data_IF_217604859084
#
_entry.id   IF_217604859084
#
_cell.length_a   1.000
_cell.length_b   1.000
_cell.length_c   1.000
_cell.angle_alpha   90.00
_cell.angle_beta   90.00
_cell.angle_gamma   90.00
#
_symmetry.space_group_name_H-M   'P 1'
#
loop_
_entity.id
_entity.type
_entity.pdbx_description
1 polymer ?
#
# COMPACT_ATOMS: atom_id res chain seq x y z
N UNK A 1 -9.30 -9.05 -0.22
CA UNK A 1 -7.71 -9.14 0.12
C UNK A 1 -7.00 -8.25 -0.97
N UNK A 2 -5.87 -8.01 -0.51
CA UNK A 2 -4.87 -7.89 -1.43
C UNK A 2 -3.20 -7.72 -0.79
N UNK A 3 -2.08 -7.80 -1.87
CA UNK A 3 -1.00 -8.41 -1.60
C UNK A 3 -0.25 -6.97 -0.86
N UNK A 4 -0.72 -5.69 -0.13
CA UNK A 4 -0.03 -4.88 0.10
C UNK A 4 1.12 -5.67 0.98
N UNK A 5 0.34 -6.02 2.41
CA UNK A 5 1.53 -6.64 3.98
C UNK A 5 2.66 -7.62 3.06
N UNK A 6 2.18 -8.26 2.34
CA UNK A 6 3.29 -8.61 1.21
C UNK A 6 4.33 -8.45 0.66
N UNK A 7 3.87 -7.48 -0.16
CA UNK A 7 5.32 -6.64 -0.64
C UNK A 7 5.77 -5.73 0.16
N UNK A 8 4.87 -5.30 1.39
CA UNK A 8 5.74 -4.59 2.78
C UNK A 8 6.98 -4.90 3.11
N UNK A 9 6.18 -6.67 3.16
CA UNK A 9 7.15 -7.68 4.18
C UNK A 9 8.80 -8.05 3.50
N UNK A 10 8.13 -8.07 1.99
CA UNK A 10 9.22 -8.32 0.98
C UNK A 10 10.11 -7.18 1.19
N UNK A 11 10.12 -5.71 1.24
CA UNK A 11 10.78 -4.85 1.39
C UNK A 11 11.51 -4.33 2.78
N UNK A 12 11.27 -5.73 3.74
CA UNK A 12 11.55 -5.41 4.96
C UNK A 12 11.15 -3.87 5.48
N UNK A 13 10.10 -3.49 5.52
CA UNK A 13 9.03 -2.27 6.06
C UNK A 13 8.10 -2.74 7.47
N UNK A 14 8.06 -2.28 8.11
CA UNK A 14 7.24 -1.51 8.98
C UNK A 14 6.28 -1.06 8.39
N UNK A 15 4.73 -1.12 8.91
CA UNK A 15 3.90 -0.76 8.35
C UNK A 15 3.80 0.90 8.54
N UNK A 16 4.88 1.76 10.29
CA UNK A 16 4.63 2.97 9.91
C UNK A 16 5.52 3.42 8.90
N UNK A 17 6.80 2.73 8.74
CA UNK A 17 8.27 3.28 7.29
C UNK A 17 7.05 3.22 6.14
N UNK A 18 6.41 2.23 5.92
CA UNK A 18 5.20 2.64 4.39
C UNK A 18 4.62 3.80 4.63
N UNK A 19 4.18 4.22 5.94
CA UNK A 19 2.72 5.23 6.27
C UNK A 19 3.58 6.38 6.24
N UNK A 20 5.04 6.45 6.51
CA UNK A 20 5.74 7.70 6.70
C UNK A 20 6.39 7.59 4.94
N UNK A 21 7.02 6.88 3.89
CA UNK A 21 6.96 7.21 2.55
C UNK A 21 5.69 7.60 2.69
N UNK A 22 4.65 6.79 2.06
CA UNK A 22 3.37 7.48 1.33
C UNK A 22 2.69 8.85 1.93
N UNK A 23 3.32 9.13 3.24
CA UNK A 23 2.39 10.10 3.53
C UNK A 23 1.19 9.98 4.04
N UNK A 24 0.78 9.29 4.44
CA UNK A 24 -0.39 8.10 5.09
C UNK A 24 -0.18 7.99 6.78
N UNK A 25 -0.92 7.56 7.01
CA UNK A 25 -1.20 7.03 8.89
C UNK A 25 -0.68 5.82 8.27
N UNK A 26 -0.02 5.35 9.92
CA UNK A 26 -0.30 3.82 9.92
C UNK A 26 -1.35 3.53 9.83
N UNK A 27 -2.59 3.60 10.47
CA UNK A 27 -4.11 3.14 10.69
C UNK A 27 -4.52 3.06 9.51
N UNK A 28 -4.42 4.34 8.09
CA UNK A 28 -4.46 3.71 7.12
C UNK A 28 -4.04 2.37 6.63
N UNK A 29 -2.42 2.29 6.58
CA UNK A 29 -2.00 1.24 5.74
C UNK A 29 -2.53 -0.29 6.42
N UNK A 30 -2.87 -0.17 8.06
CA UNK A 30 -3.64 -1.16 8.76
C UNK A 30 -4.75 -1.97 8.18
N UNK A 31 -5.59 -0.71 7.84
CA UNK A 31 -7.01 -0.87 7.50
C UNK A 31 -6.91 -1.33 6.20
N UNK A 32 -5.64 -0.51 5.21
CA UNK A 32 -5.73 -1.33 3.59
C UNK A 32 -5.15 -2.75 3.80
N UNK A 33 -4.70 -3.42 4.26
CA UNK A 33 -3.82 -4.42 4.86
C UNK A 33 -5.03 -5.44 5.18
N UNK A 34 -5.75 -4.67 5.62
CA UNK A 34 -6.99 -5.58 5.57
C UNK A 34 -8.17 -5.91 5.11
N UNK A 35 -7.76 -5.21 3.50
CA UNK A 35 -8.78 -5.02 2.20
C UNK A 35 -10.04 -4.24 2.60
N UNK A 36 -9.58 -2.95 3.67
CA UNK A 36 -10.59 -1.99 3.85
C UNK A 36 -10.78 -1.47 2.11
N UNK A 37 -11.64 -0.61 1.96
CA UNK A 37 -11.32 0.18 0.63
C UNK A 37 -10.81 1.47 0.89
N UNK A 38 -10.00 2.13 -0.26
CA UNK A 38 -8.98 3.55 0.02
C UNK A 38 -9.57 4.18 -1.24
N UNK A 39 -9.34 5.71 -1.07
CA UNK A 39 -9.67 6.56 -1.97
C UNK A 39 -8.16 6.44 -3.35
N UNK A 40 -8.44 6.40 -4.37
CA UNK A 40 -7.39 6.37 -5.51
C UNK A 40 -6.16 6.89 -5.20
N UNK A 41 -6.26 8.43 -4.55
CA UNK A 41 -4.92 9.04 -4.06
C UNK A 41 -4.14 7.84 -3.13
N UNK A 42 -4.87 7.63 -2.18
CA UNK A 42 -3.96 6.42 -1.32
C UNK A 42 -3.84 5.47 -1.79
N UNK A 43 -4.05 4.95 -2.95
CA UNK A 43 -3.93 3.61 -3.63
C UNK A 43 -2.47 4.19 -3.93
N UNK A 44 -2.63 5.35 -5.09
CA UNK A 44 -1.16 5.85 -5.84
C UNK A 44 0.20 5.93 -4.63
N UNK A 45 -0.53 7.00 -3.57
CA UNK A 45 0.73 6.98 -2.66
C UNK A 45 1.71 5.64 -1.92
N UNK A 46 0.28 4.65 -1.63
CA UNK A 46 1.21 3.05 -1.27
C UNK A 46 1.97 2.92 -2.33
N UNK A 47 1.40 2.89 -3.67
CA UNK A 47 2.07 1.94 -5.09
C UNK A 47 3.31 2.65 -5.30
N UNK A 48 3.43 4.39 -5.16
CA UNK A 48 4.74 4.79 -5.23
C UNK A 48 5.75 4.34 -4.28
N UNK A 49 5.15 4.62 -3.07
CA UNK A 49 5.89 4.52 -1.69
C UNK A 49 6.61 3.11 -1.64
N UNK A 50 5.90 2.20 -2.40
CA UNK A 50 6.44 0.59 -2.60
C UNK A 50 7.58 0.77 -3.66
N UNK A 51 8.06 1.86 -4.25
CA UNK A 51 8.63 1.57 -5.55
C UNK A 51 8.38 1.17 -6.77
N UNK A 52 7.09 0.83 -6.73
CA UNK A 52 6.22 0.58 -8.08
C UNK A 52 5.80 1.83 -9.10
N UNK A 53 5.37 1.41 -9.82
CA UNK A 53 4.95 2.24 -11.03
C UNK A 53 3.53 2.25 -10.99
N UNK A 54 2.17 2.74 -11.47
CA UNK A 54 0.98 3.15 -10.98
C UNK A 54 0.17 2.09 -12.49
N UNK A 55 1.02 1.40 -13.02
CA UNK A 55 0.95 0.50 -13.98
C UNK A 55 0.53 -0.79 -13.38
N UNK A 56 1.71 -0.88 -12.44
CA UNK A 56 1.43 -2.08 -10.98
C UNK A 56 0.54 -2.19 -9.97
N UNK A 57 -0.20 -1.58 -10.18
CA UNK A 57 -1.24 -1.14 -9.14
C UNK A 57 -1.95 -2.74 -9.04
N UNK A 58 -1.92 -3.37 -9.71
CA UNK A 58 -2.86 -4.83 -9.94
C UNK A 58 -1.90 -5.68 -8.98
N UNK A 59 -0.78 -5.14 -9.25
CA UNK A 59 -0.01 -6.17 -8.10
C UNK A 59 -0.77 -6.19 -6.53
N UNK A 60 -0.85 -5.46 -6.68
CA UNK A 60 -1.01 -4.70 -5.20
C UNK A 60 -2.96 -5.14 -4.68
N UNK A 61 -3.63 -4.75 -5.81
CA UNK A 61 -4.99 -4.22 -5.25
C UNK A 61 -5.81 -4.62 -6.24
N UNK A 62 -5.14 -5.32 -7.05
CA UNK A 62 -5.89 -6.26 -8.24
C UNK A 62 -6.65 -5.82 -9.38
N UNK A 63 -7.81 -6.54 -9.62
CA UNK A 63 -8.96 -5.48 -10.47
C UNK A 63 -9.85 -4.59 -9.76
N UNK A 64 -9.21 -4.04 -8.14
CA UNK A 64 -10.43 -3.50 -7.82
C UNK A 64 -9.51 -1.76 -7.88
#
# INVERSE_FOLDING_TARGET
MNALKKYRERLLMSKAELARKAGISTLTIDRVEKGKSCRLETKRKIILALGLELSDRGKIFGNG
#
